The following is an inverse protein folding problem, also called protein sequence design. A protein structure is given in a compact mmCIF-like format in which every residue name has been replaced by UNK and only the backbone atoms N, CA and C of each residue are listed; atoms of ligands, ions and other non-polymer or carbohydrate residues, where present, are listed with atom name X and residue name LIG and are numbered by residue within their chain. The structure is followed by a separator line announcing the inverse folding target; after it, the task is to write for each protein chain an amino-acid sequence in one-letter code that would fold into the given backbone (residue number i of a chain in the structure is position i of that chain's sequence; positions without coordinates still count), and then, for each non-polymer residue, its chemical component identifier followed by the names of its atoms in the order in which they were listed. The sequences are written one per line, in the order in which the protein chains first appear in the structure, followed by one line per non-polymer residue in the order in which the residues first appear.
data_IF_430729914329
#
_entry.id   IF_430729914329
#
_cell.length_a   1.000
_cell.length_b   1.000
_cell.length_c   1.000
_cell.angle_alpha   90.00
_cell.angle_beta   90.00
_cell.angle_gamma   90.00
#
_symmetry.space_group_name_H-M   'P 1'
#
loop_
_entity.id
_entity.type
_entity.pdbx_description
1 polymer ?
#
# COMPACT_ATOMS: atom_id res chain seq x y z
N UNK A 1 13.18 14.70 -23.18
CA UNK A 1 12.98 15.22 -22.22
C UNK A 1 11.60 15.13 -21.55
N UNK A 2 11.20 14.04 -20.68
CA UNK A 2 9.85 14.10 -20.33
C UNK A 2 9.79 14.92 -18.65
N UNK A 3 9.27 15.93 -18.50
CA UNK A 3 9.26 16.98 -17.77
C UNK A 3 7.67 15.87 -16.75
N UNK A 4 7.65 16.05 -15.47
CA UNK A 4 7.01 15.75 -14.44
C UNK A 4 7.46 14.88 -13.11
N UNK A 5 8.54 14.14 -12.77
CA UNK A 5 8.47 13.52 -11.83
C UNK A 5 8.08 14.87 -10.64
N UNK A 6 6.60 15.10 -10.66
CA UNK A 6 6.33 15.87 -9.23
C UNK A 6 5.74 15.11 -8.38
N UNK A 7 7.14 15.28 -7.21
CA UNK A 7 6.64 14.03 -5.63
C UNK A 7 5.76 15.59 -5.12
N UNK A 8 4.75 14.99 -5.21
CA UNK A 8 3.81 15.97 -4.10
C UNK A 8 4.08 15.76 -2.68
N UNK A 9 3.77 16.36 -1.63
CA UNK A 9 4.05 16.70 -0.37
C UNK A 9 2.31 15.84 -0.09
N UNK A 10 2.03 15.00 1.01
CA UNK A 10 0.79 15.47 1.25
C UNK A 10 0.22 16.51 1.73
N UNK A 11 -0.91 16.79 1.79
CA UNK A 11 -2.17 18.10 2.71
C UNK A 11 -2.45 17.41 3.39
N UNK A 12 -1.96 18.16 4.72
CA UNK A 12 -2.69 18.29 5.96
C UNK A 12 -4.30 17.30 6.41
N UNK A 13 -4.93 17.78 5.25
CA UNK A 13 -6.36 16.98 4.68
C UNK A 13 -5.79 15.64 4.28
N UNK A 14 -5.09 15.28 3.61
CA UNK A 14 -4.98 13.82 3.30
C UNK A 14 -4.22 12.92 3.97
N UNK A 15 -3.23 13.86 4.64
CA UNK A 15 -2.86 12.76 6.08
C UNK A 15 -3.40 12.56 7.11
N UNK A 16 -4.72 13.74 7.29
CA UNK A 16 -5.53 13.55 8.85
C UNK A 16 -6.49 12.24 7.53
N UNK A 17 -6.86 12.03 6.49
CA UNK A 17 -7.92 11.14 6.23
C UNK A 17 -7.33 9.84 5.89
N UNK A 18 -6.50 10.03 5.87
CA UNK A 18 -5.57 8.51 6.10
C UNK A 18 -4.78 8.24 7.35
N UNK A 19 -4.73 8.82 8.08
CA UNK A 19 -4.77 8.70 9.24
C UNK A 19 -6.04 7.92 10.25
N UNK A 20 -7.11 8.80 9.80
CA UNK A 20 -7.86 8.31 10.33
C UNK A 20 -8.84 6.97 9.63
N UNK A 21 -8.38 6.74 8.58
CA UNK A 21 -9.00 5.27 7.93
C UNK A 21 -8.15 4.45 8.09
N UNK A 22 -6.68 4.55 8.12
CA UNK A 22 -5.42 3.56 7.71
C UNK A 22 -4.92 3.79 9.55
N UNK A 23 -4.97 4.49 10.57
CA UNK A 23 -4.47 4.40 11.39
C UNK A 23 -4.10 3.08 12.51
N UNK A 24 -5.11 2.68 12.60
CA UNK A 24 -5.04 1.35 12.84
C UNK A 24 -4.46 0.15 12.68
N UNK A 25 -4.60 0.36 11.33
CA UNK A 25 -3.56 -0.89 10.64
C UNK A 25 -2.11 -0.53 10.38
N UNK A 26 -2.12 0.88 10.63
CA UNK A 26 -0.50 1.06 10.59
C UNK A 26 0.05 0.91 11.81
N UNK A 27 -0.39 0.82 12.78
CA UNK A 27 -0.18 0.75 14.31
C UNK A 27 -0.27 -0.73 14.55
N UNK A 28 -0.97 -1.39 13.91
CA UNK A 28 -0.85 -3.01 14.03
C UNK A 28 0.09 -3.16 13.24
N UNK A 29 1.12 -3.22 12.01
CA UNK A 29 1.64 -3.28 11.30
C UNK A 29 3.12 -3.33 12.07
N UNK A 30 3.32 -1.89 12.55
CA UNK A 30 4.62 -1.39 13.32
C UNK A 30 4.42 -2.33 14.54
N UNK A 31 3.51 -2.87 15.64
CA UNK A 31 3.63 -3.50 16.07
C UNK A 31 4.10 -5.38 15.69
N UNK A 32 3.44 -5.46 14.47
CA UNK A 32 4.25 -6.95 14.28
C UNK A 32 5.43 -6.98 13.47
N UNK A 33 5.74 -5.36 12.74
CA UNK A 33 7.46 -5.68 12.91
C UNK A 33 8.40 -5.78 13.87
N UNK A 34 8.01 -5.12 15.07
CA UNK A 34 8.34 -4.78 16.41
C UNK A 34 8.29 -6.10 17.24
N UNK A 35 7.33 -6.78 16.72
CA UNK A 35 7.43 -8.28 17.20
C UNK A 35 7.98 -9.24 16.43
N UNK A 36 8.60 -9.21 15.32
CA UNK A 36 9.14 -9.98 14.49
C UNK A 36 10.42 -8.87 13.84
N UNK A 37 11.04 -8.28 14.47
CA UNK A 37 12.63 -7.57 14.18
C UNK A 37 13.20 -8.25 13.49
N UNK A 38 13.40 -9.73 13.62
CA UNK A 38 14.65 -10.50 12.60
C UNK A 38 13.85 -11.44 11.19
N UNK A 39 12.27 -11.29 11.43
CA UNK A 39 11.74 -11.53 9.80
C UNK A 39 10.68 -11.00 9.97
N UNK A 40 11.04 -9.53 9.24
CA UNK A 40 9.54 -8.64 8.50
C UNK A 40 8.73 -9.25 7.51
N UNK A 41 9.39 -10.21 6.61
CA UNK A 41 8.21 -10.79 5.65
C UNK A 41 7.43 -11.81 6.46
N UNK A 42 7.10 -11.67 7.96
CA UNK A 42 5.82 -12.38 8.45
C UNK A 42 4.95 -11.55 8.11
N UNK A 43 5.16 -10.00 8.03
CA UNK A 43 4.34 -8.82 7.78
C UNK A 43 3.59 -8.62 6.99
N UNK A 44 4.13 -9.12 6.10
CA UNK A 44 3.94 -8.74 4.43
C UNK A 44 2.38 -8.73 4.30
N UNK A 45 1.62 -9.53 4.98
CA UNK A 45 -0.01 -9.47 4.40
C UNK A 45 -0.66 -8.27 4.96
N UNK A 46 -0.22 -7.83 6.07
CA UNK A 46 -0.30 -6.33 7.11
C UNK A 46 0.38 -5.75 6.20
N UNK A 47 1.36 -5.39 5.33
CA UNK A 47 1.72 -4.35 4.97
C UNK A 47 1.43 -4.26 3.96
N UNK A 48 0.51 -4.91 3.02
CA UNK A 48 -0.37 -4.82 1.38
C UNK A 48 -2.04 -4.58 2.37
N UNK A 49 -2.15 -4.94 2.86
CA UNK A 49 -3.31 -4.37 3.85
C UNK A 49 -3.03 -2.73 3.90
N UNK A 50 -1.89 -1.99 4.76
CA UNK A 50 -1.97 -0.56 4.75
C UNK A 50 -1.70 -0.45 3.48
N UNK A 51 -0.95 -1.06 2.81
CA UNK A 51 -0.34 -0.21 1.38
C UNK A 51 -2.02 0.26 0.68
N UNK A 52 -2.87 -0.79 0.90
CA UNK A 52 -3.97 -0.84 -0.06
C UNK A 52 -5.05 0.46 0.49
N UNK A 53 -4.79 0.44 1.42
CA UNK A 53 -5.70 1.86 2.55
C UNK A 53 -5.20 2.57 2.27
N UNK A 54 -4.00 2.99 2.18
CA UNK A 54 -3.19 4.43 2.09
C UNK A 54 -3.46 4.54 0.08
N UNK A 55 -3.72 3.57 -0.62
CA UNK A 55 -3.90 3.61 -1.89
C UNK A 55 -5.05 4.17 -2.14
N UNK A 56 -6.03 3.49 -0.92
CA UNK A 56 -7.91 4.32 -1.73
C UNK A 56 -7.59 5.61 -1.17
N UNK A 57 -6.83 6.20 -0.19
CA UNK A 57 -7.35 7.74 -0.24
C UNK A 57 -6.44 8.75 -1.37
N UNK A 58 -4.78 7.87 -1.66
CA UNK A 58 -4.15 8.96 -2.34
C UNK A 58 -4.02 8.55 -3.87
N UNK A 59 -4.09 7.21 -4.36
CA UNK A 59 -4.14 6.82 -5.61
C UNK A 59 -5.45 5.97 -5.65
N UNK A 60 -5.98 6.09 -5.71
CA UNK A 60 -7.72 5.40 -6.04
C UNK A 60 -7.92 4.85 -7.44
N UNK A 61 -7.29 5.45 -8.35
CA UNK A 61 -7.15 4.53 -9.60
C UNK A 61 -6.03 3.17 -9.55
N UNK A 62 -4.73 3.50 -9.05
CA UNK A 62 -4.17 1.97 -8.27
C UNK A 62 -5.03 1.17 -7.33
N UNK A 63 -5.56 1.81 -6.20
CA UNK A 63 -5.89 0.97 -5.86
C UNK A 63 -7.58 0.32 -6.29
N UNK A 64 -7.92 0.66 -7.51
CA UNK A 64 -9.58 0.03 -7.97
C UNK A 64 -9.16 -0.60 -8.72
N UNK A 65 -7.79 -0.53 -9.42
CA UNK A 65 -6.83 -1.91 -10.11
C UNK A 65 -6.40 -3.33 -9.36
N UNK A 66 -5.78 -2.97 -8.06
CA UNK A 66 -5.58 -4.20 -7.47
C UNK A 66 -6.94 -4.83 -6.72
N UNK A 67 -7.66 -4.00 -6.46
CA UNK A 67 -9.17 -4.65 -6.25
C UNK A 67 -9.81 -5.42 -7.26
N UNK A 68 -9.51 -4.70 -8.45
CA UNK A 68 -10.25 -5.85 -9.72
C UNK A 68 -9.35 -7.59 -9.48
N UNK A 69 -8.22 -6.86 -9.63
CA UNK A 69 -6.95 -7.92 -10.02
C UNK A 69 -7.01 -9.06 -8.47
N UNK A 70 -7.55 -8.84 -7.89
CA UNK A 70 -7.86 -9.32 -6.04
C UNK A 70 -8.94 -9.87 -6.35
N UNK A 71 -9.96 -9.49 -6.56
CA UNK A 71 -11.57 -10.14 -6.82
C UNK A 71 -11.76 -11.76 -7.79
N UNK A 72 -10.89 -10.92 -9.56
CA UNK A 72 -10.57 -12.03 -9.99
C UNK A 72 -9.64 -13.14 -9.72
N UNK A 73 -8.57 -12.59 -9.13
CA UNK A 73 -7.56 -14.07 -8.24
C UNK A 73 -8.42 -14.95 -7.41
N UNK A 74 -9.56 -14.75 -6.58
CA UNK A 74 -10.54 -15.42 -5.63
C UNK A 74 -11.19 -15.61 -6.27
N UNK A 75 -11.88 -15.45 -7.53
CA UNK A 75 -12.82 -16.21 -8.28
C UNK A 75 -12.33 -17.10 -9.18
N UNK A 76 -11.11 -17.09 -9.23
CA UNK A 76 -10.15 -18.06 -9.55
C UNK A 76 -9.88 -19.28 -8.69
N UNK A 77 -10.02 -19.07 -7.21
CA UNK A 77 -9.29 -19.46 -6.79
C UNK A 77 -7.77 -19.74 -6.01
N UNK A 78 -7.49 -18.66 -6.59
CA UNK A 78 -5.62 -18.53 -6.34
C UNK A 78 -5.98 -17.99 -4.92
N UNK A 79 -5.00 -18.63 -3.64
CA UNK A 79 -4.65 -18.13 -2.59
C UNK A 79 -3.05 -17.72 -2.20
N UNK A 80 -2.62 -17.62 -3.90
CA UNK A 80 -1.18 -16.20 -3.78
C UNK A 80 -1.37 -15.13 -4.35
N UNK A 81 -2.36 -14.68 -3.62
CA UNK A 81 -2.70 -12.92 -4.29
C UNK A 81 -1.84 -12.44 -3.91
N UNK A 82 -0.73 -11.80 -3.45
CA UNK A 82 0.40 -11.44 -3.23
C UNK A 82 1.33 -11.63 -4.55
N UNK A 83 1.24 -12.49 -5.17
CA UNK A 83 1.97 -12.98 -6.95
C UNK A 83 0.81 -12.84 -7.67
N UNK A 84 -0.43 -13.04 -7.64
CA UNK A 84 -1.49 -12.94 -8.48
C UNK A 84 -1.36 -11.73 -9.09
N UNK A 85 -1.59 -10.41 -8.07
CA UNK A 85 -1.53 -9.34 -7.95
C UNK A 85 -0.08 -7.97 -8.21
N UNK A 86 0.84 -8.87 -8.07
CA UNK A 86 2.28 -8.36 -8.17
C UNK A 86 2.49 -6.97 -8.53
N UNK A 87 1.80 -6.63 -10.32
CA UNK A 87 1.88 -5.52 -10.81
C UNK A 87 1.16 -4.36 -9.88
N UNK A 88 -0.12 -4.68 -9.87
CA UNK A 88 -0.98 -3.63 -9.22
C UNK A 88 -0.31 -3.37 -7.81
N UNK A 89 0.54 -3.77 -6.90
CA UNK A 89 1.15 -4.02 -6.33
C UNK A 89 2.37 -2.76 -5.74
N UNK A 90 3.12 -3.23 -7.00
CA UNK A 90 4.15 -2.72 -7.59
C UNK A 90 3.61 -0.95 -7.51
N UNK A 91 2.21 -1.00 -8.91
CA UNK A 91 1.66 0.63 -9.20
C UNK A 91 1.58 0.67 -7.66
N UNK A 92 0.65 0.63 -6.62
CA UNK A 92 0.61 1.23 -5.66
C UNK A 92 1.40 1.60 -4.82
N UNK A 93 2.76 0.98 -4.84
CA UNK A 93 3.80 1.74 -3.93
C UNK A 93 4.60 2.43 -5.12
N UNK A 94 4.69 2.49 -6.44
CA UNK A 94 4.91 3.54 -7.13
C UNK A 94 4.03 4.98 -6.76
N UNK A 95 3.01 4.39 -7.00
CA UNK A 95 2.13 5.77 -6.44
C UNK A 95 2.15 6.43 -5.10
N UNK A 96 2.00 5.83 -4.53
CA UNK A 96 2.50 6.48 -2.92
C UNK A 96 3.91 6.86 -2.69
N UNK A 97 4.66 6.27 -3.57
CA UNK A 97 6.48 7.05 -3.24
C UNK A 97 6.36 8.20 -4.06
N UNK A 98 5.90 8.66 -5.26
CA UNK A 98 5.15 9.97 -5.84
C UNK A 98 4.29 10.86 -5.08
N UNK A 99 3.43 10.60 -3.94
CA UNK A 99 3.16 11.96 -3.04
C UNK A 99 3.94 11.19 -1.66
N UNK A 100 5.08 10.83 -1.74
CA UNK A 100 5.65 10.72 -0.12
C UNK A 100 4.89 10.10 1.21
N UNK A 101 3.86 9.48 0.97
CA UNK A 101 2.94 8.98 1.88
C UNK A 101 3.13 7.47 2.20
N UNK A 102 4.70 7.48 2.53
CA UNK A 102 5.20 6.00 2.73
C UNK A 102 5.65 6.27 4.10
N UNK A 103 5.55 4.68 4.52
CA UNK A 103 5.89 4.30 5.98
C UNK A 103 6.89 2.80 5.13
N UNK A 104 7.20 2.98 4.27
CA UNK A 104 7.79 1.53 3.53
C UNK A 104 9.34 1.42 3.02
N UNK A 105 10.11 2.59 4.17
CA UNK A 105 11.44 2.92 3.71
C UNK A 105 11.87 2.09 2.80
N UNK A 106 12.09 2.59 1.17
CA UNK A 106 13.22 1.76 0.61
C UNK A 106 14.51 1.41 1.04
N UNK A 107 14.55 0.18 0.74
CA UNK A 107 16.11 -0.38 1.67
C UNK A 107 17.02 0.45 0.79
#
# INVERSE_FOLDING_TARGET
MWPFSRTRSLTAEEEQRVRRRCGLMLGTLRNCLRANEGKPGVCDNLENQVLYCYAEVLAPKQASAHRTCFTQAVDKGTWNLGSACRQEIADMKQALQKVRAYPFKTA
#
